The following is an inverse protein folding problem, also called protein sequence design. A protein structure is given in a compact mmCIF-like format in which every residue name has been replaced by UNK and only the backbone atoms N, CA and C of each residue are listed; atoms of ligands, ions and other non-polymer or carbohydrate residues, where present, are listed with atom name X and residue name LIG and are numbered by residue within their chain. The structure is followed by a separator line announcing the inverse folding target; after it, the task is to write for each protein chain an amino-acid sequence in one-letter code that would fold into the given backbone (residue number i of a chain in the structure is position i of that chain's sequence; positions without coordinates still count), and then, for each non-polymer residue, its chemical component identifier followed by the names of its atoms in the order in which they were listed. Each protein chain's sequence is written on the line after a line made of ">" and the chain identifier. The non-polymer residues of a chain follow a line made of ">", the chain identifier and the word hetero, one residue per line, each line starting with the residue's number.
data_IF_704503163142
#
_entry.id   IF_704503163142
#
_cell.length_a   1.000
_cell.length_b   1.000
_cell.length_c   1.000
_cell.angle_alpha   90.00
_cell.angle_beta   90.00
_cell.angle_gamma   90.00
#
_symmetry.space_group_name_H-M   'P 1'
#
loop_
_entity.id
_entity.type
_entity.pdbx_description
1 polymer ?
#
# COMPACT_ATOMS: atom_id res chain seq x y z
N UNK A 1 -30.15 4.36 1.57
CA UNK A 1 -29.62 5.07 2.83
C UNK A 1 -28.86 4.25 4.38
N UNK A 2 -27.59 3.90 3.20
CA UNK A 2 -26.47 3.39 3.99
C UNK A 2 -26.50 4.17 5.56
N UNK A 3 -26.43 3.37 6.30
CA UNK A 3 -26.47 3.81 7.86
C UNK A 3 -24.29 3.97 7.77
N UNK A 4 -24.16 5.38 7.57
CA UNK A 4 -22.84 6.49 8.26
C UNK A 4 -22.79 5.82 9.59
N UNK A 5 -22.59 4.92 9.76
CA UNK A 5 -22.10 4.77 11.23
C UNK A 5 -20.81 5.26 11.92
N UNK A 6 -21.39 6.45 11.89
CA UNK A 6 -19.95 7.37 12.20
C UNK A 6 -19.39 7.61 13.77
N UNK A 7 -17.82 7.02 13.43
CA UNK A 7 -17.02 6.17 14.50
C UNK A 7 -16.88 7.39 15.35
N UNK A 8 -17.56 7.03 16.76
CA UNK A 8 -17.88 8.33 18.08
C UNK A 8 -16.57 7.94 19.23
N UNK A 9 -15.96 8.95 19.42
CA UNK A 9 -15.29 8.98 20.63
C UNK A 9 -15.84 10.04 21.42
N UNK A 10 -15.85 9.00 22.81
CA UNK A 10 -17.20 10.39 23.95
C UNK A 10 -18.22 10.98 23.00
N UNK A 11 -18.91 10.46 22.32
CA UNK A 11 -19.94 11.27 21.90
C UNK A 11 -19.75 12.17 20.90
N UNK A 12 -18.42 12.61 20.46
CA UNK A 12 -17.93 13.47 19.19
C UNK A 12 -17.48 12.39 18.19
N UNK A 13 -17.92 13.14 17.06
CA UNK A 13 -17.07 12.17 15.52
C UNK A 13 -15.43 12.14 15.90
N UNK A 14 -15.36 11.38 15.81
CA UNK A 14 -13.87 10.64 16.01
C UNK A 14 -13.00 11.23 14.32
N UNK A 15 -13.47 11.47 13.57
CA UNK A 15 -13.13 12.51 12.40
C UNK A 15 -13.43 14.12 12.49
N UNK A 16 -13.17 14.36 13.61
CA UNK A 16 -13.20 15.89 14.66
C UNK A 16 -12.05 16.09 15.81
N UNK A 17 -11.95 14.78 15.92
CA UNK A 17 -11.01 15.05 17.43
C UNK A 17 -10.03 14.86 16.60
N UNK A 18 -9.16 14.00 15.73
CA UNK A 18 -8.02 13.92 15.35
C UNK A 18 -6.96 15.09 14.66
N UNK A 19 -7.92 15.67 13.37
CA UNK A 19 -7.21 16.43 12.37
C UNK A 19 -6.58 17.98 13.79
N UNK A 20 -7.53 18.76 14.44
CA UNK A 20 -6.42 19.56 15.37
C UNK A 20 -5.23 19.47 15.72
N UNK A 21 -5.14 18.32 16.31
CA UNK A 21 -3.64 17.59 16.93
C UNK A 21 -2.88 17.51 15.95
N UNK A 22 -3.00 16.90 14.69
CA UNK A 22 -2.53 16.32 13.30
C UNK A 22 -2.10 17.72 12.76
N UNK A 23 -2.54 18.80 13.03
CA UNK A 23 -2.51 19.74 11.68
C UNK A 23 -1.58 20.75 12.79
N UNK A 24 -1.52 20.77 13.15
CA UNK A 24 -0.49 21.29 15.15
C UNK A 24 1.14 20.16 14.84
N UNK A 25 0.92 19.14 14.81
CA UNK A 25 2.07 18.65 14.37
C UNK A 25 2.74 18.96 13.16
N UNK A 26 1.60 18.74 12.42
CA UNK A 26 2.09 18.96 10.67
C UNK A 26 3.10 20.69 10.67
N UNK A 27 2.18 21.70 11.51
CA UNK A 27 2.76 22.72 11.37
C UNK A 27 4.06 23.15 11.90
N UNK A 28 4.31 22.55 13.00
CA UNK A 28 5.05 21.98 13.74
C UNK A 28 7.00 21.59 12.82
N UNK A 29 6.43 20.55 12.69
CA UNK A 29 7.58 19.69 11.62
C UNK A 29 7.70 20.45 10.75
N UNK A 30 6.74 20.88 9.62
CA UNK A 30 6.64 22.28 8.72
C UNK A 30 7.95 23.31 8.96
N UNK A 31 7.93 24.09 9.72
CA UNK A 31 9.21 24.96 10.66
C UNK A 31 10.07 24.71 11.50
N UNK A 32 10.05 23.61 12.20
CA UNK A 32 11.34 23.56 12.71
C UNK A 32 11.86 21.76 12.21
N UNK A 33 13.36 22.34 11.60
CA UNK A 33 13.85 21.09 11.50
C UNK A 33 14.43 19.78 12.71
N UNK A 34 14.48 20.27 13.63
CA UNK A 34 15.02 19.85 14.87
C UNK A 34 13.67 18.48 15.10
N UNK A 35 12.97 19.54 15.08
CA UNK A 35 11.04 18.60 15.89
C UNK A 35 10.88 17.59 14.84
N UNK A 36 11.44 18.04 13.44
CA UNK A 36 11.03 17.37 12.40
C UNK A 36 11.85 16.03 12.46
N UNK A 37 13.36 16.13 12.79
CA UNK A 37 13.87 15.16 12.96
C UNK A 37 13.69 14.31 13.72
N UNK A 38 13.51 14.93 15.29
CA UNK A 38 12.81 13.60 16.31
C UNK A 38 11.67 12.90 16.04
N UNK A 39 10.56 13.69 15.50
CA UNK A 39 9.55 13.59 14.97
C UNK A 39 9.65 12.66 14.34
N UNK A 40 10.30 12.91 13.27
CA UNK A 40 9.99 11.73 12.12
C UNK A 40 10.65 10.39 12.84
N UNK A 41 11.91 10.15 13.91
CA UNK A 41 12.64 8.96 14.14
C UNK A 41 12.12 8.00 15.15
N UNK A 42 11.03 9.21 15.79
CA UNK A 42 9.49 8.23 16.66
C UNK A 42 8.54 7.96 15.64
N UNK A 43 8.33 8.44 14.49
CA UNK A 43 7.04 7.72 13.80
C UNK A 43 7.21 7.40 12.75
N UNK A 44 8.46 7.84 12.02
CA UNK A 44 9.16 6.40 10.59
C UNK A 44 10.41 6.51 10.98
N UNK A 45 10.91 5.71 12.00
CA UNK A 45 11.85 5.18 11.79
C UNK A 45 12.64 4.66 10.66
N UNK A 46 14.05 5.19 10.43
CA UNK A 46 14.91 4.53 9.40
C UNK A 46 14.87 2.56 9.06
N UNK A 47 15.07 2.40 10.14
CA UNK A 47 15.17 0.88 10.21
C UNK A 47 13.54 0.32 11.12
N UNK A 48 12.95 -0.90 9.86
CA UNK A 48 11.89 -1.30 10.54
C UNK A 48 11.20 -2.64 9.95
N UNK A 49 10.77 -3.24 10.48
CA UNK A 49 10.18 -4.60 10.16
C UNK A 49 9.37 -4.44 8.82
N UNK A 50 9.93 -5.07 7.61
CA UNK A 50 8.97 -5.14 6.69
C UNK A 50 8.95 -6.24 6.07
N UNK A 51 8.28 -7.44 7.01
CA UNK A 51 8.50 -8.90 7.10
C UNK A 51 6.54 -9.04 6.67
N UNK A 52 5.87 -7.95 6.90
CA UNK A 52 4.59 -7.59 7.41
C UNK A 52 4.32 -6.14 6.42
N UNK A 53 2.99 -6.56 5.92
CA UNK A 53 2.27 -5.37 5.34
C UNK A 53 2.73 -3.93 6.17
N UNK A 54 2.89 -2.96 5.51
CA UNK A 54 3.19 -1.80 6.54
C UNK A 54 2.41 -1.41 7.81
N UNK A 55 1.05 -1.71 7.16
CA UNK A 55 -0.30 -1.17 8.03
C UNK A 55 -0.86 -2.19 8.93
N UNK A 56 0.41 -2.94 9.10
CA UNK A 56 0.04 -3.91 9.87
C UNK A 56 1.00 -3.80 11.48
N UNK A 57 0.62 -3.59 12.51
CA UNK A 57 1.32 -3.94 13.76
C UNK A 57 0.60 -3.05 14.77
N UNK A 58 1.06 -2.80 15.99
CA UNK A 58 0.89 -2.25 17.01
C UNK A 58 1.64 -0.60 17.35
N UNK A 59 2.90 -0.92 16.31
CA UNK A 59 3.79 0.66 16.42
C UNK A 59 2.77 1.91 15.26
N UNK A 60 3.17 2.74 16.23
CA UNK A 60 2.61 4.59 15.79
C UNK A 60 2.31 4.41 14.31
N UNK A 61 3.36 3.54 13.46
CA UNK A 61 4.02 4.11 12.25
C UNK A 61 2.47 3.01 11.67
N UNK A 62 2.74 1.99 11.85
CA UNK A 62 1.56 0.94 11.46
C UNK A 62 0.03 1.46 11.55
N UNK A 63 0.04 2.09 12.75
CA UNK A 63 -1.49 2.90 13.41
C UNK A 63 -1.78 3.66 12.19
N UNK A 64 -0.72 4.88 12.05
CA UNK A 64 -1.37 6.43 11.25
C UNK A 64 -1.16 5.33 10.36
N UNK A 65 -0.64 4.78 9.35
CA UNK A 65 -0.81 3.90 7.88
C UNK A 65 -1.77 3.48 7.63
N UNK A 66 -2.68 2.60 8.72
CA UNK A 66 -4.20 2.46 8.75
C UNK A 66 -4.89 3.34 8.93
N UNK A 67 -4.64 4.43 9.84
CA UNK A 67 -5.43 5.42 9.78
C UNK A 67 -5.78 6.38 8.31
N UNK A 68 -4.58 6.30 7.74
CA UNK A 68 -4.75 7.03 6.31
C UNK A 68 -4.99 6.30 4.99
N UNK A 69 -5.48 4.64 5.54
CA UNK A 69 -6.31 4.17 4.43
C UNK A 69 -7.77 3.53 4.79
N UNK A 70 -7.97 4.37 6.14
CA UNK A 70 -9.87 4.66 6.83
C UNK A 70 -10.37 5.37 5.70
N UNK A 71 -11.87 4.58 5.09
CA UNK A 71 -12.96 5.31 4.13
C UNK A 71 -13.48 6.14 4.89
N UNK A 72 -14.08 5.80 6.05
CA UNK A 72 -14.44 6.23 7.22
C UNK A 72 -14.23 7.97 7.80
N UNK A 73 -12.96 7.56 7.72
CA UNK A 73 -12.27 9.35 8.36
C UNK A 73 -11.65 10.04 7.75
N UNK A 74 -12.53 10.89 6.97
CA UNK A 74 -12.24 11.80 5.63
C UNK A 74 -10.70 12.89 5.70
N UNK A 75 -11.47 13.32 7.06
CA UNK A 75 -10.85 14.53 7.44
C UNK A 75 -9.42 14.40 8.34
N UNK A 76 -8.99 13.14 8.92
CA UNK A 76 -8.28 12.42 9.57
C UNK A 76 -7.25 11.87 8.22
N UNK A 77 -7.66 11.11 7.64
CA UNK A 77 -6.83 10.57 6.83
C UNK A 77 -6.06 11.87 5.94
N UNK A 78 -6.96 12.82 5.38
CA UNK A 78 -6.21 13.46 5.00
C UNK A 78 -4.78 14.25 5.57
N UNK A 79 -5.28 14.82 7.26
CA UNK A 79 -4.38 15.62 7.88
C UNK A 79 -3.51 14.77 8.54
N UNK A 80 -3.46 13.36 8.22
CA UNK A 80 -2.51 12.28 8.78
C UNK A 80 -1.38 11.94 7.43
N UNK A 81 -1.92 11.59 6.84
CA UNK A 81 -0.97 11.80 4.96
C UNK A 81 -0.25 12.96 4.51
N UNK A 82 -0.86 14.05 5.20
CA UNK A 82 0.16 15.77 5.22
C UNK A 82 0.94 15.40 6.16
N UNK A 83 0.62 14.66 7.41
CA UNK A 83 1.83 14.86 8.68
C UNK A 83 3.04 14.08 7.87
N UNK A 84 2.62 12.83 7.61
CA UNK A 84 3.50 11.82 6.93
C UNK A 84 4.53 12.42 5.88
N UNK A 85 3.58 12.88 5.08
CA UNK A 85 4.12 13.78 3.83
C UNK A 85 5.66 14.47 4.13
N UNK A 86 4.84 15.33 4.90
CA UNK A 86 5.88 16.67 5.68
C UNK A 86 6.84 16.16 6.30
N UNK A 87 6.78 14.91 7.01
CA UNK A 87 7.94 13.96 7.75
C UNK A 87 9.04 14.15 6.99
N UNK A 88 8.57 13.57 5.58
CA UNK A 88 8.96 12.90 4.40
C UNK A 88 9.83 14.26 3.46
N UNK A 89 10.25 14.75 4.68
CA UNK A 89 10.11 16.12 3.73
C UNK A 89 9.95 16.98 2.08
N UNK A 90 8.66 16.64 2.26
CA UNK A 90 7.83 16.48 1.28
C UNK A 90 8.24 16.37 -0.14
N UNK A 91 8.60 15.22 -0.04
CA UNK A 91 9.05 14.51 -1.07
C UNK A 91 8.27 12.53 -1.48
N UNK A 92 8.15 13.12 -2.24
CA UNK A 92 7.08 11.78 -2.71
C UNK A 92 7.78 10.64 -2.85
N UNK A 93 9.10 10.50 -3.32
CA UNK A 93 9.69 9.03 -2.88
C UNK A 93 9.91 8.30 -1.97
N UNK A 94 10.48 9.59 -1.01
CA UNK A 94 10.55 9.30 0.59
C UNK A 94 9.49 8.76 1.24
N UNK A 95 8.42 9.56 0.38
CA UNK A 95 6.94 9.32 1.52
C UNK A 95 6.75 7.50 1.06
N UNK A 96 6.86 7.37 -0.22
CA UNK A 96 6.57 6.22 -0.93
C UNK A 96 7.13 5.05 -0.14
N UNK A 97 8.36 5.30 -0.19
CA UNK A 97 9.95 4.39 0.54
C UNK A 97 8.87 3.41 2.07
N UNK A 98 8.39 4.76 3.23
CA UNK A 98 8.11 4.70 4.17
C UNK A 98 6.45 4.69 4.23
N UNK A 99 5.66 4.49 3.51
CA UNK A 99 4.36 3.93 3.11
C UNK A 99 4.01 2.81 2.70
N UNK A 100 4.52 2.87 1.60
CA UNK A 100 4.46 2.06 0.72
C UNK A 100 3.18 2.55 -0.42
N UNK A 101 4.01 2.29 -2.06
CA UNK A 101 2.43 2.87 -2.98
C UNK A 101 1.58 2.86 -2.99
N UNK A 102 0.97 1.60 -2.32
CA UNK A 102 -0.17 1.27 -2.59
C UNK A 102 -0.99 1.75 -1.01
N UNK A 103 -0.71 1.96 -0.05
CA UNK A 103 -0.89 3.55 0.83
C UNK A 103 -0.88 4.38 0.57
N UNK A 104 0.24 5.41 -0.62
CA UNK A 104 0.09 6.32 -0.40
C UNK A 104 -0.29 6.80 -1.69
N UNK A 105 -1.17 6.41 -2.64
CA UNK A 105 -1.11 6.41 -4.03
C UNK A 105 -2.53 7.27 -4.06
N UNK A 106 -3.46 7.19 -2.90
CA UNK A 106 -4.62 7.83 -2.74
C UNK A 106 -4.19 9.19 -2.59
N UNK A 107 -3.19 9.46 -1.60
CA UNK A 107 -3.17 11.05 -1.41
C UNK A 107 -2.13 11.57 -2.40
N UNK A 108 -1.07 11.25 -3.17
CA UNK A 108 -0.61 11.32 -4.09
C UNK A 108 -1.63 12.07 -5.38
N UNK A 109 -2.59 11.00 -5.85
CA UNK A 109 -3.21 11.73 -6.90
C UNK A 109 -3.98 12.45 -6.61
N UNK A 110 -4.53 13.35 -5.51
CA UNK A 110 -5.45 14.04 -4.65
C UNK A 110 -4.55 15.32 -4.43
N UNK A 111 -3.29 14.88 -4.68
CA UNK A 111 -2.44 16.55 -4.60
C UNK A 111 -1.38 16.43 -5.28
N UNK A 112 -1.81 15.46 -6.63
CA UNK A 112 -0.82 15.61 -7.64
C UNK A 112 0.43 15.90 -7.90
N UNK A 113 0.77 14.20 -7.43
CA UNK A 113 1.95 14.22 -7.03
C UNK A 113 2.68 12.99 -8.06
N UNK A 114 1.94 12.84 -8.23
CA UNK A 114 2.39 11.59 -9.31
C UNK A 114 3.29 11.78 -9.86
N UNK A 115 3.85 13.16 -10.41
CA UNK A 115 4.80 13.60 -11.58
C UNK A 115 5.92 13.06 -11.12
N UNK A 116 6.01 13.38 -9.43
CA UNK A 116 7.45 13.67 -8.57
C UNK A 116 8.02 11.94 -8.38
N UNK A 117 6.94 11.05 -8.81
CA UNK A 117 7.31 9.49 -8.44
C UNK A 117 8.96 9.23 -9.31
N UNK A 118 9.76 9.74 -10.53
CA UNK A 118 10.63 8.89 -11.18
C UNK A 118 11.49 9.98 -11.24
N UNK A 119 11.46 11.71 -10.59
CA UNK A 119 12.61 12.60 -10.94
C UNK A 119 13.64 12.86 -9.47
N UNK A 120 13.32 12.31 -8.57
CA UNK A 120 14.28 12.16 -7.47
C UNK A 120 14.86 10.60 -7.29
N UNK A 121 15.53 9.44 -7.82
CA UNK A 121 16.58 8.85 -6.76
C UNK A 121 16.82 8.92 -5.33
N UNK A 122 16.14 8.25 -4.41
CA UNK A 122 16.40 9.08 -2.91
C UNK A 122 18.00 8.26 -2.84
N UNK A 123 18.25 8.96 -2.68
CA UNK A 123 19.71 8.30 -2.28
C UNK A 123 20.23 7.54 -0.96
N UNK A 124 18.59 7.58 -0.32
CA UNK A 124 18.73 7.06 1.16
C UNK A 124 17.37 5.47 1.11
N UNK A 125 16.99 5.84 -0.13
CA UNK A 125 16.21 4.70 -0.24
C UNK A 125 16.90 3.15 -0.40
N UNK A 126 16.39 2.11 0.84
CA UNK A 126 17.43 1.66 0.71
C UNK A 126 17.93 0.03 -1.01
N UNK A 127 18.91 0.25 -1.17
CA UNK A 127 19.59 -0.57 -2.27
C UNK A 127 18.37 -1.80 -2.30
N UNK A 128 18.10 -1.87 -1.70
CA UNK A 128 17.36 -3.66 -1.48
C UNK A 128 16.22 -3.82 -2.46
N UNK A 129 16.96 -4.55 -3.48
CA UNK A 129 15.95 -4.76 -4.89
C UNK A 129 14.83 -6.00 -4.37
N UNK A 130 15.07 -6.47 -3.43
CA UNK A 130 13.56 -7.15 -2.51
C UNK A 130 12.85 -6.74 -1.93
N UNK A 131 12.75 -5.13 -1.98
CA UNK A 131 11.53 -4.37 -1.53
C UNK A 131 10.18 -4.69 -2.71
N UNK A 132 8.88 -4.74 -2.20
CA UNK A 132 7.92 -4.72 -3.29
C UNK A 132 7.25 -3.42 -3.17
N UNK A 133 7.29 -3.00 -3.86
CA UNK A 133 6.86 -1.28 -4.53
C UNK A 133 5.67 -1.20 -3.90
N UNK A 134 4.64 -1.78 -4.04
CA UNK A 134 3.41 -1.82 -4.13
C UNK A 134 3.06 -1.61 -2.27
N UNK A 135 3.84 -3.15 -1.69
CA UNK A 135 2.94 -3.11 -0.35
C UNK A 135 4.51 -2.78 0.62
N UNK A 136 5.52 -2.45 -0.24
CA UNK A 136 6.76 -2.10 0.89
C UNK A 136 6.85 -3.08 1.74
N UNK A 137 6.82 -4.42 1.32
CA UNK A 137 7.12 -5.79 2.58
C UNK A 137 8.73 -6.25 1.91
N UNK A 138 9.47 -6.42 2.08
CA UNK A 138 10.20 -7.24 1.75
C UNK A 138 10.18 -8.66 0.92
N UNK A 139 10.01 -8.99 -0.25
CA UNK A 139 9.88 -10.42 -0.94
C UNK A 139 10.74 -11.27 -0.33
N UNK A 140 10.08 -12.21 0.94
CA UNK A 140 10.00 -13.59 0.72
C UNK A 140 10.55 -13.73 -0.33
N UNK A 141 11.26 -14.95 -0.32
CA UNK A 141 11.39 -15.81 -1.80
C UNK A 141 10.33 -16.41 -2.78
N UNK A 142 10.65 -16.18 -3.70
CA UNK A 142 9.28 -16.14 -4.43
C UNK A 142 8.58 -17.87 -4.19
N UNK A 143 7.37 -17.59 -3.73
CA UNK A 143 6.67 -18.74 -4.40
C UNK A 143 7.29 -19.71 -5.10
N UNK A 144 7.59 -21.13 -4.71
CA UNK A 144 8.11 -22.02 -5.95
C UNK A 144 6.92 -21.76 -6.50
N UNK A 145 7.49 -22.07 -8.06
CA UNK A 145 6.68 -22.76 -9.12
C UNK A 145 5.76 -23.69 -8.23
N UNK A 146 4.58 -23.87 -8.29
CA UNK A 146 3.31 -24.80 -7.48
C UNK A 146 3.54 -25.87 -8.48
N UNK A 147 4.18 -25.97 -9.84
CA UNK A 147 3.91 -27.05 -10.83
C UNK A 147 5.53 -27.71 -11.03
N UNK A 148 6.19 -26.82 -10.22
CA UNK A 148 7.81 -27.34 -10.17
C UNK A 148 8.66 -28.52 -10.11
N UNK A 149 7.97 -29.25 -9.15
CA UNK A 149 7.66 -30.85 -8.42
C UNK A 149 7.10 -31.81 -9.09
N UNK A 150 6.32 -31.47 -10.42
CA UNK A 150 5.08 -32.65 -10.49
C UNK A 150 5.22 -32.82 -11.91
N UNK A 151 4.99 -34.00 -12.42
CA UNK A 151 5.70 -34.64 -13.53
C UNK A 151 4.31 -34.45 -14.59
N UNK A 152 4.51 -34.25 -15.53
CA UNK A 152 4.08 -33.51 -17.11
C UNK A 152 2.42 -34.10 -16.59
N UNK A 153 2.52 -35.41 -16.34
CA UNK A 153 1.09 -36.63 -16.06
C UNK A 153 0.31 -36.25 -14.63
N UNK A 154 1.06 -35.35 -13.94
CA UNK A 154 0.30 -35.11 -12.61
C UNK A 154 -0.33 -33.34 -12.99
N UNK A 155 0.61 -32.43 -13.68
CA UNK A 155 0.56 -31.09 -14.45
C UNK A 155 -1.24 -31.35 -15.24
N UNK A 156 -1.07 -32.66 -15.73
CA UNK A 156 -2.19 -32.35 -16.55
C UNK A 156 -3.74 -33.06 -16.20
N UNK A 157 -3.35 -33.83 -15.10
CA UNK A 157 -4.42 -34.27 -13.93
C UNK A 157 -4.76 -33.57 -13.15
N UNK A 158 -4.33 -32.38 -13.02
CA UNK A 158 -4.40 -31.51 -11.73
C UNK A 158 -4.79 -30.28 -12.70
N UNK A 159 -5.13 -30.06 -14.08
CA UNK A 159 -5.47 -29.30 -14.70
C UNK A 159 -6.68 -29.78 -15.16
N UNK A 160 -7.65 -30.66 -15.05
CA UNK A 160 -8.81 -31.69 -15.29
C UNK A 160 -9.56 -31.04 -14.01
N UNK A 161 -8.39 -31.42 -12.67
CA UNK A 161 -9.42 -31.14 -11.98
C UNK A 161 -10.10 -29.69 -11.40
N UNK A 162 -8.89 -28.85 -12.25
CA UNK A 162 -9.40 -27.32 -12.06
C UNK A 162 -10.17 -27.02 -13.02
N UNK A 163 -10.27 -27.44 -13.93
CA UNK A 163 -10.82 -26.99 -15.09
C UNK A 163 -12.49 -27.56 -14.86
N UNK A 164 -13.02 -28.41 -14.51
CA UNK A 164 -14.05 -29.00 -13.25
C UNK A 164 -14.56 -27.83 -12.22
N UNK A 165 -13.37 -27.53 -11.51
CA UNK A 165 -13.79 -26.85 -10.41
C UNK A 165 -14.53 -25.70 -10.95
N UNK A 166 -13.70 -24.81 -11.85
CA UNK A 166 -14.05 -23.69 -12.72
C UNK A 166 -15.33 -23.90 -13.47
N UNK A 167 -15.81 -24.89 -14.13
CA UNK A 167 -16.91 -25.36 -14.86
C UNK A 167 -18.17 -25.25 -14.18
N UNK A 168 -18.07 -25.83 -12.44
CA UNK A 168 -19.09 -25.66 -11.56
C UNK A 168 -19.25 -24.48 -10.72
N UNK A 169 -17.72 -23.84 -10.62
CA UNK A 169 -17.86 -22.37 -10.39
C UNK A 169 -18.65 -21.41 -11.36
N UNK A 170 -18.47 -21.27 -12.76
CA UNK A 170 -19.18 -20.56 -13.36
C UNK A 170 -20.69 -21.27 -13.42
N UNK A 171 -21.47 -22.54 -13.24
CA UNK A 171 -22.65 -23.35 -12.77
C UNK A 171 -23.19 -22.03 -12.07
N UNK A 172 -22.70 -21.70 -11.30
CA UNK A 172 -22.93 -21.28 -10.19
C UNK A 172 -23.65 -19.98 -10.21
N UNK A 173 -23.24 -19.34 -11.45
CA UNK A 173 -23.46 -17.74 -11.81
C UNK A 173 -22.70 -16.83 -10.84
N UNK A 174 -22.09 -16.93 -9.51
CA UNK A 174 -22.02 -15.50 -9.31
C UNK A 174 -20.52 -15.37 -9.61
N UNK A 175 -19.50 -15.86 -10.00
CA UNK A 175 -18.46 -15.48 -10.67
C UNK A 175 -18.22 -16.23 -12.10
N UNK A 176 -17.55 -15.21 -12.73
CA UNK A 176 -17.94 -15.91 -14.19
C UNK A 176 -15.69 -15.54 -14.83
N UNK A 177 -15.22 -17.29 -14.28
CA UNK A 177 -14.09 -17.47 -14.91
C UNK A 177 -14.15 -17.35 -16.27
N UNK A 178 -12.65 -16.47 -16.97
CA UNK A 178 -12.15 -16.24 -18.18
C UNK A 178 -11.06 -17.65 -18.62
N UNK A 179 -11.11 -17.84 -19.14
CA UNK A 179 -9.64 -18.52 -19.96
C UNK A 179 -8.66 -17.39 -20.12
N UNK A 180 -7.34 -17.34 -20.12
CA UNK A 180 -6.40 -16.18 -19.49
C UNK A 180 -5.79 -16.88 -21.51
N UNK A 181 -5.76 -16.52 -22.55
CA UNK A 181 -5.40 -16.97 -23.69
C UNK A 181 -3.83 -17.02 -23.66
N UNK A 182 -3.03 -18.53 -24.12
CA UNK A 182 -2.33 -18.83 -23.69
C UNK A 182 -1.08 -18.00 -24.51
N UNK A 183 -1.40 -17.03 -25.17
CA UNK A 183 -0.29 -16.09 -26.06
C UNK A 183 -0.74 -14.96 -25.87
N UNK A 184 -0.51 -14.07 -24.57
CA UNK A 184 -0.28 -12.90 -23.97
C UNK A 184 1.17 -12.58 -24.49
N UNK A 185 2.37 -13.02 -24.57
CA UNK A 185 3.52 -12.58 -24.41
C UNK A 185 4.08 -12.66 -26.02
N UNK A 186 3.32 -12.63 -27.12
CA UNK A 186 3.97 -12.24 -28.52
C UNK A 186 3.31 -11.03 -28.64
N UNK A 187 2.40 -10.15 -28.21
CA UNK A 187 1.87 -8.99 -29.14
C UNK A 187 2.99 -7.91 -29.08
N UNK A 188 4.23 -7.97 -29.52
CA UNK A 188 5.23 -6.86 -29.43
C UNK A 188 6.02 -7.25 -30.94
N UNK A 189 5.43 -7.40 -31.80
CA UNK A 189 6.35 -7.65 -33.21
C UNK A 189 5.51 -7.19 -34.45
N UNK A 190 4.85 -7.00 -34.27
CA UNK A 190 3.95 -6.83 -35.39
C UNK A 190 3.26 -5.47 -35.37
N UNK A 191 3.83 -4.55 -35.91
CA UNK A 191 3.57 -3.15 -36.02
C UNK A 191 4.83 -2.55 -36.54
N UNK A 192 5.30 -2.94 -37.93
CA UNK A 192 5.80 -1.83 -38.93
C UNK A 192 4.66 -1.19 -39.57
#
# INVERSE_FOLDING_TARGET
>A
MENDEAVNINGVPADSILPPLVILMTNLVADDTQARSKLKERILPSEFDRSKPLNVGESIRACLIRLMTNTLLGNSRETISTLLYTLCDSNANKFVNQVGYGNAIGYLVNHQLMGELNNTVDENAPDDKNINPITGQIEEEQKEDPFKDMTDEEKEREAERLFVLFDRLNKTGVIKVMPKPADSDNIVSDLD
#
